data_IF_963676261821
#
_entry.id   IF_963676261821
#
_cell.length_a   1.000
_cell.length_b   1.000
_cell.length_c   1.000
_cell.angle_alpha   90.00
_cell.angle_beta   90.00
_cell.angle_gamma   90.00
#
_symmetry.space_group_name_H-M   'P 1'
#
loop_
_entity.id
_entity.type
_entity.pdbx_description
1 polymer ?
#
# COMPACT_ATOMS: atom_id res chain seq x y z
N UNK A 1 -1.00 -17.21 -14.90
CA UNK A 1 -2.12 -17.40 -14.45
C UNK A 1 -2.67 -16.83 -13.63
N UNK A 2 -1.91 -16.07 -12.68
CA UNK A 2 -2.83 -15.58 -11.59
C UNK A 2 -3.29 -13.64 -12.08
N UNK A 3 -2.77 -13.32 -13.13
CA UNK A 3 -3.22 -11.72 -13.66
C UNK A 3 -4.62 -11.96 -14.50
N UNK A 4 -5.46 -13.06 -14.80
CA UNK A 4 -6.35 -13.83 -15.77
C UNK A 4 -7.64 -13.25 -15.15
N UNK A 5 -7.27 -14.09 -13.31
CA UNK A 5 -8.65 -14.56 -12.80
C UNK A 5 -9.63 -13.03 -12.60
N UNK A 6 -9.08 -11.94 -12.13
CA UNK A 6 -10.00 -10.91 -11.76
C UNK A 6 -10.57 -10.02 -12.56
N UNK A 7 -10.39 -10.37 -13.40
CA UNK A 7 -10.93 -9.30 -14.71
C UNK A 7 -12.17 -9.37 -15.22
N UNK A 8 -13.13 -10.56 -14.14
CA UNK A 8 -14.69 -11.24 -14.44
C UNK A 8 -15.77 -10.32 -14.40
N UNK A 9 -15.84 -9.15 -13.97
CA UNK A 9 -17.14 -8.44 -13.17
C UNK A 9 -17.83 -7.18 -13.13
N UNK A 10 -16.95 -6.57 -14.62
CA UNK A 10 -17.61 -4.95 -14.42
C UNK A 10 -17.16 -4.63 -15.76
N UNK A 11 -18.59 -5.30 -17.18
CA UNK A 11 -18.87 -4.57 -17.94
C UNK A 11 -20.10 -3.20 -17.69
N UNK A 12 -19.53 -2.33 -18.18
CA UNK A 12 -19.81 -0.80 -18.03
C UNK A 12 -19.80 0.46 -18.29
N UNK A 13 -19.46 1.15 -18.59
CA UNK A 13 -18.45 2.69 -18.64
C UNK A 13 -16.77 2.39 -18.96
N UNK A 14 -16.99 1.37 -20.30
CA UNK A 14 -15.33 1.63 -20.92
C UNK A 14 -15.16 2.38 -21.70
N UNK A 15 -14.36 3.40 -21.49
CA UNK A 15 -13.60 4.49 -22.48
C UNK A 15 -12.93 5.25 -21.69
N UNK A 16 -13.06 6.15 -20.40
CA UNK A 16 -11.96 6.70 -20.15
C UNK A 16 -11.65 6.06 -18.61
N UNK A 17 -12.50 5.01 -17.73
CA UNK A 17 -11.48 4.16 -17.10
C UNK A 17 -10.05 3.25 -17.65
N UNK A 18 -10.05 3.38 -18.66
CA UNK A 18 -8.79 2.62 -19.24
C UNK A 18 -7.27 3.39 -18.87
N UNK A 19 -7.73 4.36 -18.62
CA UNK A 19 -5.93 5.22 -18.41
C UNK A 19 -6.07 5.48 -16.68
N UNK A 20 -7.40 5.61 -16.30
CA UNK A 20 -7.51 5.36 -14.44
C UNK A 20 -6.99 4.45 -13.70
N UNK A 21 -7.23 3.17 -14.22
CA UNK A 21 -6.92 2.11 -13.78
C UNK A 21 -5.45 1.98 -13.31
N UNK A 22 -4.77 1.89 -14.05
CA UNK A 22 -3.01 2.17 -14.00
C UNK A 22 -2.60 2.92 -12.90
N UNK A 23 -3.21 4.11 -12.69
CA UNK A 23 -2.72 5.28 -11.60
C UNK A 23 -3.10 4.84 -10.27
N UNK A 24 -4.35 4.16 -9.57
CA UNK A 24 -3.93 3.36 -8.45
C UNK A 24 -3.08 2.64 -8.10
N UNK A 25 -3.20 1.41 -8.84
CA UNK A 25 -2.63 0.49 -9.13
C UNK A 25 -0.92 0.52 -8.77
N UNK A 26 -0.49 1.47 -9.68
CA UNK A 26 0.88 2.26 -9.43
C UNK A 26 1.15 3.22 -8.17
N UNK A 27 0.17 3.38 -7.34
CA UNK A 27 0.30 4.73 -6.70
C UNK A 27 0.28 3.03 -5.45
N UNK A 28 -0.79 2.42 -5.79
CA UNK A 28 -0.38 1.00 -4.59
C UNK A 28 0.24 0.45 -4.15
N UNK A 29 1.31 -0.01 -5.44
CA UNK A 29 2.69 -0.91 -5.76
C UNK A 29 4.11 0.06 -5.07
N UNK A 30 4.08 1.40 -5.78
CA UNK A 30 4.99 2.19 -5.24
C UNK A 30 4.69 2.27 -3.83
N UNK A 31 4.00 2.67 -2.97
CA UNK A 31 3.68 2.98 -1.60
C UNK A 31 4.14 1.85 -0.81
N UNK A 32 3.86 0.40 -1.18
CA UNK A 32 4.44 -0.75 -0.90
C UNK A 32 5.78 -0.75 -0.79
N UNK A 33 6.56 -0.66 -1.70
CA UNK A 33 7.76 -0.38 -2.09
C UNK A 33 8.59 0.32 -1.47
N UNK A 34 8.29 1.04 -1.19
CA UNK A 34 8.33 2.60 -0.37
C UNK A 34 8.18 1.91 1.03
N UNK A 35 7.16 1.69 1.65
CA UNK A 35 7.64 0.89 2.60
C UNK A 35 8.28 -0.05 3.02
N UNK A 36 8.78 -0.94 2.50
CA UNK A 36 9.64 -1.71 2.51
C UNK A 36 10.50 -1.40 2.57
N UNK A 37 11.19 -0.86 1.86
CA UNK A 37 12.55 0.07 1.48
C UNK A 37 12.99 0.71 2.89
N UNK A 38 12.13 1.79 3.26
CA UNK A 38 12.09 2.39 4.52
C UNK A 38 12.29 1.45 5.36
N UNK A 39 11.67 0.97 6.01
CA UNK A 39 12.05 -0.05 6.72
C UNK A 39 13.31 -1.15 6.96
N UNK A 40 13.65 -1.27 5.56
CA UNK A 40 14.68 -2.04 5.52
C UNK A 40 16.07 -1.21 5.82
N UNK A 41 15.73 -0.07 5.79
CA UNK A 41 16.96 0.73 6.07
C UNK A 41 17.13 1.23 8.07
N UNK A 42 15.42 0.70 8.35
CA UNK A 42 15.70 0.63 10.11
C UNK A 42 15.82 -0.77 10.48
N UNK A 43 16.61 -1.49 9.46
CA UNK A 43 17.10 -2.84 9.83
C UNK A 43 15.80 -3.92 9.85
N UNK A 44 14.60 -3.99 9.06
CA UNK A 44 13.82 -5.12 8.68
C UNK A 44 13.94 -6.09 7.59
N UNK A 45 14.18 -7.40 7.48
CA UNK A 45 14.42 -8.44 6.69
C UNK A 45 13.43 -8.67 6.01
N UNK A 46 12.16 -8.15 5.96
CA UNK A 46 10.94 -7.73 4.87
C UNK A 46 11.22 -7.68 3.26
N UNK A 47 10.83 -8.67 2.82
CA UNK A 47 10.97 -8.20 1.01
C UNK A 47 9.18 -8.56 0.72
N UNK A 48 9.06 -7.06 -0.13
CA UNK A 48 8.03 -7.41 -1.34
C UNK A 48 7.26 -7.94 -1.64
N UNK A 49 7.79 -9.21 -1.71
CA UNK A 49 7.00 -10.80 -1.69
C UNK A 49 6.15 -11.05 -0.97
N UNK A 50 6.77 -10.80 0.64
CA UNK A 50 6.39 -11.65 2.00
C UNK A 50 4.85 -10.88 2.23
N UNK A 51 5.29 -9.10 2.14
CA UNK A 51 4.07 -8.25 2.50
C UNK A 51 3.25 -8.56 1.34
N UNK A 52 3.09 -8.90 0.28
CA UNK A 52 2.11 -9.02 -1.00
C UNK A 52 1.43 -10.41 -0.52
N UNK A 53 1.95 -11.55 -0.31
CA UNK A 53 1.90 -12.89 -0.04
C UNK A 53 0.33 -12.52 1.14
N UNK A 54 1.09 -11.91 2.28
CA UNK A 54 0.51 -11.62 3.12
C UNK A 54 -0.84 -10.97 3.48
N UNK A 55 -0.77 -10.06 2.42
CA UNK A 55 -1.80 -9.12 2.13
C UNK A 55 -2.53 -9.82 1.38
N UNK A 56 -2.37 -11.08 0.80
CA UNK A 56 -3.26 -11.77 -0.34
C UNK A 56 -3.82 -13.42 0.85
N UNK A 57 -3.29 -13.01 1.91
CA UNK A 57 -3.97 -13.97 2.40
C UNK A 57 -2.86 -15.69 2.47
N UNK A 58 -2.01 -15.80 1.09
CA UNK A 58 -1.35 -16.39 0.92
C UNK A 58 -0.16 -17.02 1.51
N UNK A 59 0.47 -16.44 2.67
CA UNK A 59 2.02 -15.94 3.07
C UNK A 59 1.25 -16.96 4.35
N UNK A 60 3.04 -16.70 4.81
CA UNK A 60 3.34 -17.41 6.47
C UNK A 60 2.53 -16.28 7.33
N UNK A 61 2.47 -17.00 8.92
CA UNK A 61 1.75 -16.29 10.08
C UNK A 61 2.66 -15.24 10.14
N UNK A 62 2.29 -13.83 10.46
CA UNK A 62 2.88 -12.00 10.86
C UNK A 62 3.93 -12.36 11.53
N UNK A 63 5.57 -12.26 11.00
CA UNK A 63 6.69 -11.37 11.58
C UNK A 63 6.37 -10.32 12.07
N UNK A 64 7.51 -10.07 13.14
CA UNK A 64 8.15 -8.61 13.16
C UNK A 64 8.21 -7.58 12.47
N UNK A 65 8.87 -8.31 11.38
CA UNK A 65 9.22 -7.38 9.99
C UNK A 65 8.06 -6.70 9.23
N UNK A 66 7.15 -7.96 9.14
CA UNK A 66 6.11 -7.57 8.50
C UNK A 66 5.09 -6.69 9.29
N UNK A 67 5.07 -7.18 10.48
CA UNK A 67 3.99 -5.79 11.43
C UNK A 67 4.70 -4.43 11.07
N UNK A 68 6.11 -4.34 11.48
CA UNK A 68 6.86 -3.08 11.46
C UNK A 68 6.71 -1.72 10.06
N UNK A 69 6.21 -2.96 8.71
CA UNK A 69 5.98 -2.42 7.09
C UNK A 69 4.84 -2.39 7.42
N UNK A 70 3.54 -3.10 7.97
CA UNK A 70 2.21 -2.61 7.94
C UNK A 70 2.00 -1.06 9.37
N UNK A 71 2.88 -1.23 9.83
CA UNK A 71 2.32 -0.11 10.87
C UNK A 71 3.16 0.86 10.42
N UNK A 72 4.04 0.73 9.33
CA UNK A 72 3.82 2.17 8.34
C UNK A 72 3.42 2.54 7.78
N UNK A 73 2.52 1.49 6.81
CA UNK A 73 1.83 1.72 6.13
C UNK A 73 0.32 2.34 6.71
N UNK A 74 0.27 2.16 7.85
CA UNK A 74 -1.46 2.25 8.73
C UNK A 74 -0.75 3.67 8.73
N UNK A 75 0.34 3.95 9.42
CA UNK A 75 0.36 5.14 9.70
C UNK A 75 0.86 6.76 8.50
N UNK A 76 0.91 5.83 7.66
CA UNK A 76 0.73 6.38 6.58
C UNK A 76 -0.54 6.75 6.02
N UNK A 77 -1.24 6.24 6.11
CA UNK A 77 -2.82 5.98 5.43
C UNK A 77 -3.48 7.05 6.57
N UNK A 78 -3.43 6.77 7.83
CA UNK A 78 -3.76 7.85 9.00
C UNK A 78 -3.39 9.14 9.14
N UNK A 79 -2.01 9.82 8.45
CA UNK A 79 -1.15 10.80 8.37
C UNK A 79 -2.08 11.45 7.21
N UNK A 80 -2.78 10.66 6.05
CA UNK A 80 -3.02 11.00 4.65
C UNK A 80 -4.50 11.54 5.10
N UNK A 81 -4.96 10.72 5.83
CA UNK A 81 -6.67 11.03 6.30
C UNK A 81 -6.68 12.29 7.21
N UNK A 82 -5.50 12.07 8.47
CA UNK A 82 -5.56 13.60 8.81
C UNK A 82 -4.88 14.77 8.01
N UNK A 83 -4.59 14.62 7.50
CA UNK A 83 -4.34 16.13 6.04
C UNK A 83 -5.55 16.07 5.08
N UNK A 84 -6.59 15.10 4.63
CA UNK A 84 -7.61 15.67 4.32
C UNK A 84 -8.30 15.85 4.95
N UNK A 85 -8.77 15.98 6.31
CA UNK A 85 -9.69 17.05 7.43
C UNK A 85 -9.36 18.28 7.22
N UNK A 86 -10.89 19.02 7.70
CA UNK A 86 -10.49 20.38 7.74
C UNK A 86 -9.96 20.59 9.45
N UNK A 87 -10.63 19.70 10.24
CA UNK A 87 -10.10 19.50 11.08
C UNK A 87 -8.71 18.48 11.94
N UNK A 88 -7.75 18.69 10.58
CA UNK A 88 -6.38 17.77 11.19
C UNK A 88 -5.64 18.04 12.47
N UNK A 89 -4.60 17.83 12.42
CA UNK A 89 -3.78 17.56 13.52
C UNK A 89 -3.15 18.95 12.50
N UNK A 90 -2.64 20.09 13.05
CA UNK A 90 -1.49 20.94 12.67
C UNK A 90 -0.49 20.23 12.11
N UNK A 91 -0.05 20.76 10.49
CA UNK A 91 1.27 20.47 10.31
C UNK A 91 2.31 21.39 10.80
N UNK A 92 3.16 20.90 11.66
CA UNK A 92 4.89 21.54 11.86
C UNK A 92 5.71 21.53 11.09
N UNK A 93 6.33 21.92 10.77
CA UNK A 93 7.84 22.45 9.53
C UNK A 93 9.00 22.13 10.80
N UNK A 94 9.19 22.54 12.12
CA UNK A 94 10.14 22.27 12.95
C UNK A 94 10.75 20.84 13.29
N UNK A 95 11.73 20.70 12.03
CA UNK A 95 12.75 19.43 12.18
C UNK A 95 13.63 19.26 13.07
#
# INVERSE_FOLDING_TARGET
MVVMAITRGRQGRRALAIWCLDLDWFIYAFVRKEAVISSQIEGTQAALVDLLAFEAEEGPAPNADMEAVTNYLDTLAYARDQLASKQGLPISMRS
#
